data_IF_455313896753
#
_entry.id   IF_455313896753
#
_cell.length_a   1.000
_cell.length_b   1.000
_cell.length_c   1.000
_cell.angle_alpha   90.00
_cell.angle_beta   90.00
_cell.angle_gamma   90.00
#
_symmetry.space_group_name_H-M   'P 1'
#
loop_
_entity.id
_entity.type
_entity.pdbx_description
1 polymer ?
#
# COMPACT_ATOMS: atom_id res chain seq x y z
N UNK A 1 -20.32 9.53 5.49
CA UNK A 1 -20.33 9.61 6.69
C UNK A 1 -20.04 8.66 7.74
N UNK A 2 -19.61 8.58 8.80
CA UNK A 2 -18.95 7.66 9.69
C UNK A 2 -20.75 6.96 10.60
N UNK A 3 -20.91 6.16 10.15
CA UNK A 3 -21.71 5.18 10.35
C UNK A 3 -21.77 4.19 12.33
N UNK A 4 -22.31 3.88 13.12
CA UNK A 4 -22.02 3.26 13.99
C UNK A 4 -21.36 1.94 13.57
N UNK A 5 -21.75 1.16 13.17
CA UNK A 5 -21.20 -0.08 12.32
C UNK A 5 -19.85 0.21 11.01
N UNK A 6 -19.38 1.44 10.83
CA UNK A 6 -18.19 1.72 10.73
C UNK A 6 -16.73 3.04 11.68
N UNK A 7 -17.79 2.32 12.75
CA UNK A 7 -16.60 3.06 14.00
C UNK A 7 -15.32 2.54 13.73
N UNK A 8 -13.84 3.26 14.15
CA UNK A 8 -13.04 2.96 14.89
C UNK A 8 -12.76 1.92 15.77
N UNK A 9 -12.15 0.81 16.23
CA UNK A 9 -12.03 0.13 17.11
C UNK A 9 -11.07 0.34 17.78
N UNK A 10 -10.18 1.42 17.16
CA UNK A 10 -9.15 1.92 17.96
C UNK A 10 -8.98 3.45 17.51
N UNK A 11 -8.33 4.43 19.09
CA UNK A 11 -7.91 5.63 18.56
C UNK A 11 -7.22 5.82 18.00
N UNK A 12 -7.38 6.14 16.80
CA UNK A 12 -6.18 6.48 15.90
C UNK A 12 -5.12 8.08 16.17
N UNK A 13 -6.14 8.92 17.19
CA UNK A 13 -5.44 9.86 17.86
C UNK A 13 -4.49 9.94 18.54
N UNK A 14 -4.59 8.81 19.70
CA UNK A 14 -3.76 8.36 20.60
C UNK A 14 -2.46 7.63 19.90
N UNK A 15 -2.69 7.20 18.88
CA UNK A 15 -1.57 6.27 17.86
C UNK A 15 -0.93 7.46 17.23
N UNK A 16 -1.28 8.68 16.64
CA UNK A 16 -1.19 9.55 16.44
C UNK A 16 0.18 10.37 17.10
N UNK A 17 -0.52 10.80 18.32
CA UNK A 17 0.14 11.03 19.28
C UNK A 17 1.75 10.52 20.66
N UNK A 18 1.43 9.57 20.46
CA UNK A 18 2.38 8.50 20.65
C UNK A 18 3.28 8.33 20.03
N UNK A 19 4.50 8.38 20.91
CA UNK A 19 6.30 8.11 20.37
C UNK A 19 6.18 6.65 19.68
N UNK A 20 7.39 7.27 18.80
CA UNK A 20 7.16 6.40 17.85
C UNK A 20 8.03 5.06 18.16
N UNK A 21 8.68 4.62 19.13
CA UNK A 21 9.16 3.84 19.81
C UNK A 21 8.44 3.24 21.22
N UNK A 22 6.98 3.49 21.05
CA UNK A 22 5.82 3.11 22.00
C UNK A 22 5.24 2.28 20.93
N UNK A 23 4.88 3.07 19.28
CA UNK A 23 3.92 2.48 18.11
C UNK A 23 4.95 1.23 17.44
N UNK A 24 6.22 1.07 17.74
CA UNK A 24 7.14 0.28 17.19
C UNK A 24 7.31 -1.08 17.79
N UNK A 25 7.83 -0.66 19.69
CA UNK A 25 7.12 -2.22 20.92
C UNK A 25 6.10 -2.88 20.14
N UNK A 26 5.15 -1.92 19.91
CA UNK A 26 3.54 -2.61 19.86
C UNK A 26 3.73 -3.49 18.43
N UNK A 27 4.32 -3.15 17.56
CA UNK A 27 4.29 -3.59 17.00
C UNK A 27 5.41 -4.63 16.14
N UNK A 28 6.29 -5.27 17.20
CA UNK A 28 7.43 -5.27 17.24
C UNK A 28 7.22 -6.71 16.66
N UNK A 29 6.69 -7.53 16.49
CA UNK A 29 6.16 -9.29 15.98
C UNK A 29 6.27 -9.34 15.18
N UNK A 30 5.63 -8.37 13.55
CA UNK A 30 5.55 -8.38 12.63
C UNK A 30 7.04 -8.05 11.79
N UNK A 31 7.93 -7.56 12.61
CA UNK A 31 9.29 -7.36 11.93
C UNK A 31 9.14 -6.00 11.09
N UNK A 32 10.15 -5.32 10.83
CA UNK A 32 10.27 -3.97 10.55
C UNK A 32 10.03 -3.13 11.05
N UNK A 33 9.69 -3.26 12.48
CA UNK A 33 8.82 -2.24 13.10
C UNK A 33 9.37 -0.66 13.00
N UNK A 34 10.20 -0.51 13.25
CA UNK A 34 10.74 0.87 13.63
C UNK A 34 10.60 1.75 12.04
N UNK A 35 11.20 1.30 11.20
CA UNK A 35 10.24 1.74 10.01
C UNK A 35 8.76 1.83 9.91
N UNK A 36 8.14 1.00 10.22
CA UNK A 36 6.76 0.96 10.10
C UNK A 36 6.03 2.04 11.43
N UNK A 37 6.52 1.82 12.24
CA UNK A 37 6.25 2.81 13.19
C UNK A 37 6.34 4.65 12.78
N UNK A 38 7.50 4.26 11.91
CA UNK A 38 7.84 6.11 11.74
C UNK A 38 6.53 5.97 10.46
N UNK A 39 6.39 5.40 9.47
CA UNK A 39 5.43 5.15 8.58
C UNK A 39 3.68 5.57 8.70
N UNK A 40 3.45 4.62 9.83
CA UNK A 40 2.39 5.04 10.49
C UNK A 40 2.01 6.68 11.03
N UNK A 41 3.21 6.92 12.06
CA UNK A 41 2.74 8.23 12.20
C UNK A 41 3.15 9.22 11.78
N UNK A 42 3.99 9.21 10.20
CA UNK A 42 3.69 10.07 9.20
C UNK A 42 2.98 10.22 8.34
N UNK A 43 2.32 8.95 8.40
CA UNK A 43 0.78 9.05 7.43
C UNK A 43 -0.13 9.40 8.67
N UNK A 44 -0.29 9.37 9.53
CA UNK A 44 -1.15 9.91 10.17
C UNK A 44 -1.40 11.45 10.94
N UNK A 45 -0.16 12.11 11.04
CA UNK A 45 0.03 13.47 10.62
C UNK A 45 0.01 14.11 9.92
N UNK A 46 0.44 13.55 8.58
CA UNK A 46 -0.24 14.03 6.77
C UNK A 46 -1.87 14.09 7.16
N UNK A 47 -2.15 13.07 7.36
CA UNK A 47 -3.69 13.35 7.40
C UNK A 47 -4.62 14.32 7.88
N UNK A 48 -3.77 14.67 9.45
CA UNK A 48 -4.46 15.74 10.15
C UNK A 48 -4.13 16.98 9.27
N UNK A 49 -2.57 17.04 9.08
CA UNK A 49 -2.06 18.18 8.66
C UNK A 49 -3.12 18.63 6.99
N UNK A 50 -3.02 17.69 6.37
CA UNK A 50 -3.91 17.47 4.98
C UNK A 50 -5.51 18.00 5.08
N UNK A 51 -5.79 17.27 5.83
CA UNK A 51 -7.79 17.08 5.75
C UNK A 51 -7.99 17.52 7.30
N UNK A 52 -7.61 17.64 8.47
CA UNK A 52 -7.82 18.47 9.03
C UNK A 52 -8.18 17.15 10.25
N UNK A 53 -8.48 16.21 9.80
CA UNK A 53 -9.53 14.67 10.69
C UNK A 53 -8.57 13.32 10.00
N UNK A 54 -8.23 12.71 10.95
CA UNK A 54 -8.11 10.95 10.66
C UNK A 54 -9.08 10.35 10.33
N UNK A 55 -9.37 10.63 8.54
CA UNK A 55 -10.41 10.09 7.89
C UNK A 55 -10.53 10.06 6.54
N UNK A 56 -10.63 9.20 6.10
CA UNK A 56 -10.59 8.84 4.42
C UNK A 56 -11.74 7.83 3.88
N UNK A 57 -13.19 8.21 4.32
CA UNK A 57 -14.31 7.95 3.95
C UNK A 57 -14.77 8.54 2.75
N UNK A 58 -13.91 10.04 2.52
CA UNK A 58 -13.97 10.68 1.46
C UNK A 58 -13.79 9.90 -0.02
N UNK A 59 -12.92 9.01 -0.07
CA UNK A 59 -12.19 8.09 -1.11
C UNK A 59 -13.13 7.53 -1.81
N UNK A 60 -14.08 7.40 -1.37
CA UNK A 60 -15.21 6.68 -1.82
C UNK A 60 -16.14 7.03 -3.07
N UNK A 61 -16.05 8.79 -3.03
CA UNK A 61 -16.70 9.67 -3.41
C UNK A 61 -15.55 9.91 -4.89
N UNK A 62 -14.55 9.62 -4.58
CA UNK A 62 -13.96 10.42 -5.65
C UNK A 62 -13.39 9.55 -6.76
N UNK A 63 -13.45 9.72 -8.43
CA UNK A 63 -13.23 9.08 -9.30
C UNK A 63 -12.01 7.86 -9.30
N UNK A 64 -12.10 7.17 -9.55
CA UNK A 64 -11.11 5.60 -9.01
C UNK A 64 -9.88 5.67 -9.22
N UNK A 65 -9.08 6.29 -10.74
CA UNK A 65 -7.90 7.01 -10.83
C UNK A 65 -7.12 8.00 -9.70
N UNK A 66 -8.42 8.89 -9.25
CA UNK A 66 -7.79 9.58 -8.43
C UNK A 66 -7.47 9.05 -6.99
N UNK A 67 -8.65 8.16 -7.07
CA UNK A 67 -8.29 7.64 -5.37
C UNK A 67 -7.05 6.76 -5.45
N UNK A 68 -7.02 6.32 -6.84
CA UNK A 68 -5.47 5.17 -6.91
C UNK A 68 -4.18 6.51 -6.83
N UNK A 69 -3.72 7.54 -7.44
CA UNK A 69 -3.19 8.64 -7.49
C UNK A 69 -3.12 9.02 -6.02
N UNK A 70 -4.25 9.54 -5.00
CA UNK A 70 -3.76 9.81 -4.06
C UNK A 70 -3.11 8.57 -3.16
N UNK A 71 -3.72 7.16 -2.91
CA UNK A 71 -2.91 6.24 -2.24
C UNK A 71 -1.39 5.92 -2.80
N UNK A 72 -1.47 5.75 -4.04
CA UNK A 72 -0.05 5.91 -4.21
C UNK A 72 1.24 7.07 -3.95
N UNK A 73 0.74 8.13 -3.55
CA UNK A 73 1.22 9.27 -2.63
C UNK A 73 1.56 9.06 -1.46
N UNK A 74 1.03 7.92 -0.67
CA UNK A 74 1.67 7.66 0.78
C UNK A 74 2.87 7.00 0.91
N UNK A 75 3.48 7.75 1.30
CA UNK A 75 4.78 7.06 1.28
C UNK A 75 5.01 5.66 2.15
N UNK A 76 4.73 4.50 1.62
CA UNK A 76 5.36 3.08 1.78
C UNK A 76 3.81 2.22 1.59
N UNK A 77 3.31 2.88 0.41
CA UNK A 77 2.08 1.81 -0.03
C UNK A 77 2.71 2.15 -1.91
N UNK A 78 2.79 0.81 -1.40
CA UNK A 78 3.05 0.74 -3.52
C UNK A 78 2.08 0.44 -4.06
N UNK A 79 1.77 -0.15 -5.51
CA UNK A 79 0.35 -0.90 -6.37
C UNK A 79 -0.06 -1.43 -6.08
N UNK A 80 0.66 -2.75 -5.19
CA UNK A 80 0.14 -3.78 -4.79
C UNK A 80 -1.15 -3.39 -3.64
N UNK A 81 -0.55 -2.97 -2.96
CA UNK A 81 -1.53 -2.65 -1.54
C UNK A 81 -2.57 -1.31 -1.51
N UNK A 82 -2.24 -0.25 -2.89
CA UNK A 82 -3.39 0.86 -3.47
C UNK A 82 -4.25 -0.21 -3.92
N UNK A 83 -3.79 -1.36 -4.67
CA UNK A 83 -4.71 -2.48 -5.24
C UNK A 83 -5.55 -2.84 -4.37
N UNK A 84 -4.94 -3.27 -3.27
CA UNK A 84 -6.05 -4.04 -2.31
C UNK A 84 -6.77 -3.14 -1.86
N UNK A 85 -6.34 -1.77 -1.15
CA UNK A 85 -7.48 -0.52 -0.89
C UNK A 85 -8.64 -0.49 -1.71
N UNK A 86 -8.40 -0.29 -3.08
CA UNK A 86 -9.04 -0.27 -3.81
C UNK A 86 -10.00 -1.22 -4.45
N UNK A 87 -9.46 -2.66 -4.36
CA UNK A 87 -10.79 -3.34 -4.72
C UNK A 87 -11.39 -4.09 -3.13
N UNK A 88 -10.64 -4.14 -2.35
CA UNK A 88 -11.55 -4.27 -0.96
C UNK A 88 -11.97 -3.21 0.03
N UNK A 89 -11.99 -2.37 -0.17
CA UNK A 89 -12.38 -1.44 0.90
C UNK A 89 -13.27 -0.49 -0.15
N UNK A 90 -12.64 -0.08 -1.34
CA UNK A 90 -13.40 0.67 -1.82
C UNK A 90 -14.06 0.39 -2.85
N UNK A 91 -14.11 -0.55 -3.45
CA UNK A 91 -15.18 -1.52 -4.64
C UNK A 91 -14.77 -1.26 -5.69
N UNK A 92 -13.81 -0.62 -6.03
CA UNK A 92 -13.34 -0.46 -7.41
C UNK A 92 -12.98 -1.85 -8.28
N UNK A 93 -12.83 -1.62 -9.58
CA UNK A 93 -12.21 -2.75 -9.91
C UNK A 93 -10.92 -2.74 -10.50
N UNK A 94 -10.29 -3.45 -9.97
CA UNK A 94 -8.91 -3.45 -9.22
C UNK A 94 -8.74 -4.75 -9.17
N UNK A 95 -7.25 -4.78 -9.38
CA UNK A 95 -6.14 -6.19 -9.44
C UNK A 95 -5.37 -6.59 -8.53
N UNK A 96 -4.92 -6.48 -7.65
CA UNK A 96 -4.19 -6.57 -6.68
C UNK A 96 -3.32 -7.62 -7.49
N UNK A 97 -2.00 -8.01 -7.94
CA UNK A 97 -1.14 -8.58 -8.14
C UNK A 97 0.31 -9.19 -7.08
N UNK A 98 -0.06 -10.15 -6.33
CA UNK A 98 1.22 -10.49 -4.94
C UNK A 98 2.14 -11.69 -5.46
N UNK A 99 2.92 -11.92 -5.02
CA UNK A 99 3.83 -12.89 -5.77
C UNK A 99 3.22 -14.29 -6.04
N UNK A 100 2.51 -14.69 -5.40
CA UNK A 100 1.73 -15.79 -5.36
C UNK A 100 0.78 -16.14 -6.80
N UNK A 101 -0.10 -14.49 -6.98
CA UNK A 101 -0.33 -14.43 -8.46
C UNK A 101 0.19 -14.50 -9.63
N UNK A 102 0.88 -13.62 -9.39
CA UNK A 102 2.05 -13.24 -10.26
C UNK A 102 2.74 -14.36 -10.63
N UNK A 103 3.36 -15.98 -9.72
CA UNK A 103 3.94 -16.84 -10.14
C UNK A 103 2.65 -17.97 -10.88
N UNK A 104 1.36 -17.66 -10.24
CA UNK A 104 0.41 -18.74 -11.01
C UNK A 104 -0.22 -18.41 -12.10
N UNK A 105 -0.17 -16.48 -12.67
CA UNK A 105 -0.02 -15.97 -14.16
C UNK A 105 1.24 -16.74 -14.93
N UNK A 106 2.20 -16.63 -14.60
CA UNK A 106 3.42 -16.93 -15.02
C UNK A 106 3.49 -18.50 -15.53
N UNK A 107 2.80 -19.54 -14.76
CA UNK A 107 2.93 -21.08 -14.62
C UNK A 107 1.99 -21.32 -15.86
N UNK A 108 0.88 -20.40 -15.59
CA UNK A 108 -0.36 -20.81 -16.70
C UNK A 108 -0.14 -20.44 -18.18
N UNK A 109 1.32 -20.00 -18.17
CA UNK A 109 1.21 -19.23 -19.23
C UNK A 109 0.13 -17.82 -19.60
N UNK A 110 -0.18 -17.08 -18.77
CA UNK A 110 -0.85 -16.04 -19.00
C UNK A 110 0.10 -14.82 -19.29
N UNK A 111 1.16 -14.69 -18.56
CA UNK A 111 2.01 -13.76 -18.79
C UNK A 111 3.56 -14.09 -19.29
N UNK A 112 3.91 -13.95 -20.35
CA UNK A 112 4.91 -14.51 -21.22
C UNK A 112 6.42 -14.52 -20.56
N UNK A 113 7.28 -14.99 -20.03
CA UNK A 113 8.50 -15.22 -20.03
C UNK A 113 8.93 -14.69 -21.07
N UNK A 114 9.66 -13.82 -21.11
CA UNK A 114 10.87 -13.26 -21.99
C UNK A 114 11.73 -14.26 -21.51
N UNK A 115 12.86 -15.25 -22.64
CA UNK A 115 13.69 -15.30 -22.18
C UNK A 115 15.12 -14.10 -22.02
N UNK A 116 16.11 -14.51 -20.91
CA UNK A 116 16.88 -13.09 -20.94
C UNK A 116 17.77 -13.27 -22.05
N UNK A 117 18.08 -11.98 -22.52
CA UNK A 117 19.08 -12.37 -23.90
C UNK A 117 20.49 -13.11 -23.72
N UNK A 118 20.38 -14.15 -24.73
CA UNK A 118 21.72 -14.54 -24.70
C UNK A 118 23.09 -14.14 -23.65
N UNK A 119 23.45 -13.16 -23.62
CA UNK A 119 24.46 -11.98 -23.76
C UNK A 119 24.52 -11.62 -22.42
N UNK A 120 23.30 -11.51 -21.52
CA UNK A 120 22.92 -11.08 -20.21
C UNK A 120 22.84 -11.73 -19.64
N UNK A 121 24.26 -12.12 -18.29
CA UNK A 121 24.10 -12.33 -16.82
C UNK A 121 23.25 -12.21 -16.18
N UNK A 122 22.75 -13.21 -15.56
CA UNK A 122 21.39 -13.22 -14.34
C UNK A 122 21.67 -12.03 -13.55
N UNK A 123 22.91 -12.04 -13.01
CA UNK A 123 23.67 -10.04 -12.05
C UNK A 123 23.50 -9.20 -12.94
N UNK A 124 22.96 -8.93 -14.13
CA UNK A 124 22.99 -7.77 -14.60
C UNK A 124 21.66 -7.49 -15.01
N UNK A 125 20.65 -7.71 -14.38
CA UNK A 125 19.20 -7.80 -14.87
C UNK A 125 18.86 -6.65 -14.61
N UNK A 126 19.37 -5.69 -13.72
CA UNK A 126 18.59 -4.48 -13.32
C UNK A 126 19.31 -3.42 -14.30
N UNK A 127 19.99 -3.86 -15.80
CA UNK A 127 20.13 -2.90 -16.70
C UNK A 127 19.12 -3.59 -18.02
N UNK A 128 18.38 -4.48 -17.55
CA UNK A 128 17.10 -4.77 -18.60
C UNK A 128 16.30 -4.02 -18.47
N UNK A 129 16.32 -3.47 -20.08
CA UNK A 129 15.10 -2.05 -20.16
C UNK A 129 13.35 -2.73 -19.50
N UNK A 130 13.18 -1.90 -18.91
CA UNK A 130 11.91 -2.00 -18.63
C UNK A 130 10.68 -2.10 -19.57
N UNK A 131 10.47 -2.92 -19.92
CA UNK A 131 9.24 -3.17 -21.14
C UNK A 131 8.26 -1.59 -20.74
N UNK A 132 7.63 -0.82 -21.88
CA UNK A 132 6.91 -0.45 -21.68
C UNK A 132 5.56 -0.94 -21.39
#
# INVERSE_FOLDING_TARGET
>A
ERSSDTMDSLDWEAVRRADVSEISSTIRERGMNNKLAERIKGFLDRLVKEHGSIDLEWLRDVPPDKAKDYLLSIRGLGLKSVECVRLLTLHHLAFPVDTNVGRICVRLGWVPLQPLPESLQLHLLELYPMLE
#
